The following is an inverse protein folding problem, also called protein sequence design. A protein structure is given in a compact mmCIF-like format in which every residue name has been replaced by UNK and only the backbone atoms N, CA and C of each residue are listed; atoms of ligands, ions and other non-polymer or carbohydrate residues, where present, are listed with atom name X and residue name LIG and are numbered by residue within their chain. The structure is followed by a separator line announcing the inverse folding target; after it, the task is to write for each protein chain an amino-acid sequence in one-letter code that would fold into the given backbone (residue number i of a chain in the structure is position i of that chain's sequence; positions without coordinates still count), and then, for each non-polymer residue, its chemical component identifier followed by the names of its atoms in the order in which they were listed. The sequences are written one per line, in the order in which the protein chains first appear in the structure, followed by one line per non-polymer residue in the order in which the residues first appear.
data_IF_554516217146
#
_entry.id   IF_554516217146
#
_cell.length_a   1.000
_cell.length_b   1.000
_cell.length_c   1.000
_cell.angle_alpha   90.00
_cell.angle_beta   90.00
_cell.angle_gamma   90.00
#
_symmetry.space_group_name_H-M   'P 1'
#
loop_
_entity.id
_entity.type
_entity.pdbx_description
1 polymer ?
#
# COMPACT_ATOMS: atom_id res chain seq x y z
N UNK A 1 3.27 -30.18 -20.62
CA UNK A 1 4.48 -30.02 -22.12
C UNK A 1 3.53 -29.05 -23.09
N UNK A 2 3.50 -27.80 -23.15
CA UNK A 2 3.30 -26.72 -24.15
C UNK A 2 3.78 -25.48 -24.01
N UNK A 3 4.65 -25.49 -24.83
CA UNK A 3 5.15 -24.07 -24.48
C UNK A 3 4.44 -23.46 -25.58
N UNK A 4 4.57 -22.20 -25.90
CA UNK A 4 3.79 -21.03 -27.10
C UNK A 4 4.26 -19.48 -26.26
N UNK A 5 5.50 -18.97 -25.70
CA UNK A 5 6.23 -18.23 -27.60
C UNK A 5 5.97 -16.82 -27.04
N UNK A 6 6.93 -16.17 -27.19
CA UNK A 6 7.40 -14.68 -26.41
C UNK A 6 7.77 -13.57 -27.81
N UNK A 7 6.67 -12.85 -27.84
CA UNK A 7 6.29 -11.80 -28.81
C UNK A 7 7.07 -10.13 -28.18
N UNK A 8 8.23 -9.61 -28.06
CA UNK A 8 8.31 -8.72 -27.75
C UNK A 8 8.55 -7.51 -28.22
N UNK A 9 7.58 -6.75 -28.36
CA UNK A 9 7.44 -5.40 -28.93
C UNK A 9 8.00 -4.15 -28.12
N UNK A 10 9.01 -4.22 -28.33
CA UNK A 10 9.83 -3.32 -27.71
C UNK A 10 9.42 -1.39 -28.53
N UNK A 11 8.52 -0.58 -27.83
CA UNK A 11 8.30 0.30 -28.50
C UNK A 11 9.11 1.35 -27.65
N UNK A 12 9.96 1.93 -27.70
CA UNK A 12 11.00 2.74 -27.13
C UNK A 12 10.34 4.35 -27.19
N UNK A 13 10.73 5.45 -26.68
CA UNK A 13 10.86 6.77 -26.50
C UNK A 13 9.67 7.52 -25.96
N UNK A 14 9.78 8.22 -24.73
CA UNK A 14 10.67 9.48 -24.13
C UNK A 14 10.69 9.35 -22.51
N UNK A 15 11.35 10.28 -22.62
CA UNK A 15 12.01 10.17 -20.83
C UNK A 15 11.26 11.22 -20.76
N UNK A 16 10.44 11.25 -19.31
CA UNK A 16 9.85 12.86 -19.03
C UNK A 16 10.67 12.46 -17.34
N UNK A 17 12.08 13.05 -17.27
CA UNK A 17 12.44 13.85 -16.28
C UNK A 17 11.51 14.15 -15.73
N UNK A 18 10.66 13.60 -14.41
CA UNK A 18 9.95 13.96 -13.27
C UNK A 18 11.04 14.18 -11.79
N UNK A 19 11.37 15.39 -11.78
CA UNK A 19 12.34 15.49 -10.24
C UNK A 19 11.74 14.74 -9.09
N UNK A 20 13.16 14.26 -9.15
CA UNK A 20 13.05 13.66 -7.48
C UNK A 20 12.35 14.10 -6.24
N UNK A 21 11.33 14.06 -6.31
CA UNK A 21 10.40 15.03 -4.95
C UNK A 21 11.15 13.51 -3.58
N UNK A 22 11.69 13.85 -3.31
CA UNK A 22 12.28 13.09 -2.09
C UNK A 22 11.26 13.66 -0.69
N UNK A 23 9.90 13.14 -1.12
CA UNK A 23 8.61 13.69 -0.30
C UNK A 23 8.11 12.60 0.57
N UNK A 24 8.75 12.38 1.88
CA UNK A 24 8.15 11.66 2.86
C UNK A 24 7.63 10.15 3.25
N UNK A 25 8.61 9.97 2.53
CA UNK A 25 8.67 8.11 3.05
C UNK A 25 8.55 8.11 4.77
N UNK A 26 6.88 8.45 5.29
CA UNK A 26 6.67 8.31 6.51
C UNK A 26 6.45 6.92 7.16
N UNK A 27 6.61 6.36 8.27
CA UNK A 27 6.94 4.92 8.32
C UNK A 27 5.46 4.30 8.64
N UNK A 28 5.06 3.31 7.45
CA UNK A 28 3.67 3.68 6.68
C UNK A 28 3.45 2.29 6.48
N UNK A 29 3.69 1.17 7.31
CA UNK A 29 3.06 -0.62 6.89
C UNK A 29 3.09 -0.88 5.71
N UNK A 30 4.51 -1.41 5.51
CA UNK A 30 4.55 -2.77 4.68
C UNK A 30 4.45 -3.89 4.69
N UNK A 31 3.96 -4.20 6.65
CA UNK A 31 4.32 -5.21 7.29
C UNK A 31 3.34 -5.71 7.62
N UNK A 32 1.84 -5.00 7.15
CA UNK A 32 0.71 -6.15 7.70
C UNK A 32 -0.11 -7.20 6.32
N UNK A 33 0.84 -6.71 5.07
CA UNK A 33 0.32 -8.21 4.32
C UNK A 33 1.25 -9.33 4.47
N UNK A 34 1.67 -9.79 4.95
CA UNK A 34 2.92 -11.18 5.05
C UNK A 34 1.64 -11.99 6.27
N UNK A 35 1.16 -11.33 7.03
CA UNK A 35 0.69 -11.79 8.27
C UNK A 35 -0.90 -12.44 7.87
N UNK A 36 -1.02 -11.38 6.65
CA UNK A 36 -2.27 -11.98 6.24
C UNK A 36 -2.60 -13.01 5.01
N UNK A 37 -1.15 -12.87 3.83
CA UNK A 37 -0.82 -13.84 3.20
C UNK A 37 -0.87 -15.16 3.77
N UNK A 38 0.33 -15.43 4.55
CA UNK A 38 0.24 -16.67 5.13
C UNK A 38 -1.15 -17.25 5.62
N UNK A 39 -1.31 -16.62 6.75
CA UNK A 39 -3.13 -17.12 7.08
C UNK A 39 -3.59 -17.94 6.41
N UNK A 40 -3.63 -17.08 4.76
CA UNK A 40 -4.56 -17.47 3.54
C UNK A 40 -3.80 -18.45 3.05
N UNK A 41 -2.58 -18.92 3.15
CA UNK A 41 -1.94 -19.75 2.46
C UNK A 41 -2.05 -21.12 3.59
N UNK A 42 -2.43 -20.74 4.77
CA UNK A 42 -2.45 -21.79 5.70
C UNK A 42 -4.10 -22.58 5.87
N UNK A 43 -5.04 -21.51 6.18
CA UNK A 43 -6.40 -21.58 6.04
C UNK A 43 -7.00 -22.17 4.39
N UNK A 44 -6.25 -21.76 3.15
CA UNK A 44 -6.72 -22.34 2.49
C UNK A 44 -5.71 -23.26 1.04
N UNK A 45 -4.42 -23.49 1.99
CA UNK A 45 -3.52 -24.57 1.66
C UNK A 45 -3.14 -23.94 0.14
N UNK A 46 -2.58 -22.97 0.04
CA UNK A 46 -1.99 -22.57 -1.20
C UNK A 46 -0.84 -22.54 -1.58
N UNK A 47 -0.80 -22.82 -2.74
CA UNK A 47 0.85 -23.82 -3.30
C UNK A 47 1.46 -22.65 -3.54
N UNK A 48 2.88 -22.30 -3.90
CA UNK A 48 3.95 -21.82 -3.91
C UNK A 48 3.68 -20.59 -4.85
N UNK A 49 3.07 -21.47 -6.16
CA UNK A 49 2.58 -20.49 -7.59
C UNK A 49 1.33 -19.76 -6.79
N UNK A 50 0.03 -19.97 -6.41
CA UNK A 50 -0.66 -19.10 -5.84
C UNK A 50 -0.38 -18.20 -4.76
N UNK A 51 0.58 -18.48 -3.88
CA UNK A 51 1.00 -17.79 -2.80
C UNK A 51 1.74 -16.53 -3.50
N UNK A 52 2.52 -16.57 -4.44
CA UNK A 52 3.30 -15.96 -5.19
C UNK A 52 1.82 -14.88 -6.04
N UNK A 53 1.18 -15.52 -6.82
CA UNK A 53 0.09 -14.30 -7.22
C UNK A 53 -0.64 -13.50 -6.43
N UNK A 54 -0.93 -14.18 -5.25
CA UNK A 54 -1.61 -13.71 -4.16
C UNK A 54 -0.75 -11.84 -3.87
N UNK A 55 0.42 -12.64 -3.30
CA UNK A 55 1.86 -11.34 -2.95
C UNK A 55 1.55 -10.23 -3.84
N UNK A 56 1.31 -11.00 -5.38
CA UNK A 56 1.70 -9.80 -6.52
C UNK A 56 0.16 -8.88 -6.45
N UNK A 57 -1.02 -9.63 -5.97
CA UNK A 57 -2.13 -9.26 -6.23
C UNK A 57 -2.19 -7.93 -4.60
N UNK A 58 -1.52 -8.25 -4.01
CA UNK A 58 -1.93 -7.08 -2.70
C UNK A 58 -0.61 -6.51 -2.74
N UNK A 59 0.52 -6.58 -3.17
CA UNK A 59 1.28 -5.62 -3.72
C UNK A 59 0.93 -4.10 -4.60
N UNK A 60 0.06 -4.76 -5.79
CA UNK A 60 -0.11 -3.85 -6.85
C UNK A 60 -1.71 -3.04 -6.00
N UNK A 61 -1.97 -4.03 -5.17
CA UNK A 61 -3.24 -3.04 -4.21
C UNK A 61 -2.43 -1.91 -3.49
N UNK A 62 -1.46 -2.11 -3.04
CA UNK A 62 -0.83 -1.32 -1.90
C UNK A 62 -0.65 -0.01 -2.66
N UNK A 63 0.16 -0.11 -4.19
CA UNK A 63 0.60 0.82 -4.44
C UNK A 63 -0.41 1.56 -5.23
N UNK A 64 -1.93 1.10 -5.47
CA UNK A 64 -3.17 1.68 -6.14
C UNK A 64 -3.15 2.44 -4.52
N UNK A 65 -3.41 1.80 -4.17
CA UNK A 65 -3.83 3.16 -2.32
C UNK A 65 -2.74 3.87 -1.93
N UNK A 66 -2.12 3.91 -2.34
CA UNK A 66 -1.02 4.92 -1.96
C UNK A 66 -1.26 5.51 -2.77
N UNK A 67 -1.13 5.28 -4.18
CA UNK A 67 -1.59 6.77 -4.93
C UNK A 67 -3.24 7.36 -4.75
N UNK A 68 -3.89 6.74 -4.90
CA UNK A 68 -5.28 7.22 -3.90
C UNK A 68 -5.20 8.11 -3.04
N UNK A 69 -4.19 7.40 -1.93
CA UNK A 69 -4.46 8.27 -1.20
C UNK A 69 -3.83 9.52 -0.95
N UNK A 70 -2.44 9.55 -1.77
CA UNK A 70 -1.65 11.42 -2.16
C UNK A 70 -2.84 11.92 -3.06
N UNK A 71 -3.56 11.79 -3.81
CA UNK A 71 -4.69 11.87 -4.61
C UNK A 71 -5.76 13.04 -3.69
N UNK A 72 -5.86 11.75 -3.02
CA UNK A 72 -7.32 12.09 -1.99
C UNK A 72 -6.87 13.44 -0.64
N UNK A 73 -5.33 13.55 -0.54
CA UNK A 73 -5.03 13.96 0.36
C UNK A 73 -4.84 15.63 -0.60
N UNK A 74 -4.09 15.71 -1.41
CA UNK A 74 -4.09 16.55 -2.40
C UNK A 74 -5.35 17.68 -2.52
N UNK A 75 -6.49 16.74 -3.26
CA UNK A 75 -7.81 16.92 -3.36
C UNK A 75 -8.35 17.90 -1.72
N UNK A 76 -8.29 16.87 -0.71
CA UNK A 76 -8.57 18.10 0.01
C UNK A 76 -7.86 19.36 0.81
N UNK A 77 -6.80 19.44 0.04
CA UNK A 77 -5.77 20.86 0.48
C UNK A 77 -6.35 21.89 -0.68
N UNK A 78 -7.09 21.03 -1.32
CA UNK A 78 -7.45 22.29 -2.21
C UNK A 78 -8.70 22.81 -1.77
N UNK A 79 -9.51 22.46 -0.96
CA UNK A 79 -10.59 22.62 -0.43
C UNK A 79 -10.97 23.28 1.27
N UNK A 80 -9.73 22.56 1.95
CA UNK A 80 -9.44 23.07 3.65
C UNK A 80 -8.59 23.93 3.34
N UNK A 81 -8.52 24.91 4.53
CA UNK A 81 -7.37 25.46 5.30
C UNK A 81 -6.30 25.11 5.16
N UNK A 82 -5.16 25.12 5.75
CA UNK A 82 -4.25 24.57 5.91
C UNK A 82 -4.03 24.27 7.80
N UNK A 83 -4.73 24.87 8.80
CA UNK A 83 -5.14 24.81 9.98
C UNK A 83 -6.12 23.46 10.11
N UNK A 84 -7.07 23.37 8.80
CA UNK A 84 -7.97 22.31 9.08
C UNK A 84 -7.37 20.83 8.39
N UNK A 85 -6.51 20.94 7.17
CA UNK A 85 -5.72 19.97 6.70
C UNK A 85 -4.80 19.18 7.75
N UNK A 86 -4.22 20.06 8.89
CA UNK A 86 -3.16 20.02 9.96
C UNK A 86 -4.06 18.90 10.98
N UNK A 87 -5.18 19.69 11.31
CA UNK A 87 -5.95 19.02 12.31
C UNK A 87 -6.90 17.25 11.87
N UNK A 88 -6.74 17.32 10.41
CA UNK A 88 -7.46 16.22 10.34
C UNK A 88 -6.33 15.19 10.22
N UNK A 89 -5.00 15.48 9.88
CA UNK A 89 -3.25 14.51 9.77
C UNK A 89 -3.56 14.26 11.74
N UNK A 90 -3.58 15.06 12.59
CA UNK A 90 -3.48 15.02 13.65
C UNK A 90 -4.80 13.67 14.11
N UNK A 91 -6.12 14.05 13.57
CA UNK A 91 -6.93 13.09 13.99
C UNK A 91 -7.04 11.76 13.46
N UNK A 92 -6.05 11.85 12.16
CA UNK A 92 -5.70 10.43 11.84
C UNK A 92 -4.73 9.88 12.36
N UNK A 93 -4.00 10.01 13.11
CA UNK A 93 -2.55 9.91 13.76
C UNK A 93 -3.17 9.26 15.03
N UNK A 94 -3.76 10.22 15.93
CA UNK A 94 -4.84 10.03 16.80
C UNK A 94 -5.57 8.46 16.89
N UNK A 95 -6.20 8.42 15.68
CA UNK A 95 -7.09 6.81 15.96
C UNK A 95 -6.47 6.21 15.49
N UNK A 96 -5.45 6.01 14.69
CA UNK A 96 -4.22 5.04 14.64
C UNK A 96 -3.10 4.55 15.76
N UNK A 97 -3.26 5.72 16.32
CA UNK A 97 -2.56 5.05 17.87
C UNK A 97 -3.69 4.34 18.64
N UNK A 98 -4.54 4.70 18.80
CA UNK A 98 -5.74 4.07 19.93
C UNK A 98 -5.85 2.71 19.20
N UNK A 99 -6.15 2.62 17.87
CA UNK A 99 -6.43 1.08 17.40
C UNK A 99 -4.77 0.48 17.69
N UNK A 100 -3.49 0.83 17.65
CA UNK A 100 -2.79 0.14 18.16
C UNK A 100 -2.73 -0.30 19.32
N UNK A 101 -2.90 0.38 20.14
CA UNK A 101 -3.28 0.40 21.94
C UNK A 101 -3.81 -0.48 22.29
N UNK A 102 -5.07 -0.83 21.63
CA UNK A 102 -6.07 -1.69 21.60
C UNK A 102 -5.53 -2.74 21.31
N UNK A 103 -5.10 -3.15 20.14
CA UNK A 103 -4.63 -4.18 19.68
C UNK A 103 -3.22 -4.87 20.60
N UNK A 104 -2.64 -4.09 21.72
CA UNK A 104 -1.24 -4.56 22.12
C UNK A 104 -1.97 -4.60 23.32
N UNK A 105 -2.90 -4.08 24.01
CA UNK A 105 -3.58 -4.33 25.22
C UNK A 105 -4.38 -6.20 25.15
N UNK A 106 -5.03 -6.12 23.76
CA UNK A 106 -5.68 -7.65 24.02
C UNK A 106 -4.67 -8.67 23.10
N UNK A 107 -3.40 -8.47 23.55
CA UNK A 107 -2.49 -9.28 22.85
C UNK A 107 -1.62 -9.61 24.31
N UNK A 108 -1.81 -8.92 25.29
CA UNK A 108 -0.69 -9.04 26.62
C UNK A 108 -1.83 -9.90 28.06
N UNK A 109 -2.83 -10.11 27.72
CA UNK A 109 -4.18 -10.85 28.31
C UNK A 109 -4.24 -12.44 27.57
#
# INVERSE_FOLDING_TARGET
MNKTLLTLAFVTIFPLTAAAFPGAQGPGSEDHQQPRIERLTQELQLTEEQKGKVEAIFKEQQDKFKALHEETHSKLGAVLTPEQLTKLDALKKQHRGHWKNKKGQAKSE
#
